data_IF_072922506724
#
_entry.id   IF_072922506724
#
_cell.length_a   1.000
_cell.length_b   1.000
_cell.length_c   1.000
_cell.angle_alpha   90.00
_cell.angle_beta   90.00
_cell.angle_gamma   90.00
#
_symmetry.space_group_name_H-M   'P 1'
#
loop_
_entity.id
_entity.type
_entity.pdbx_description
1 polymer ?
#
# COMPACT_ATOMS: atom_id res chain seq x y z
N UNK A 1 15.68 -25.08 -5.82
CA UNK A 1 14.98 -24.22 -5.26
C UNK A 1 14.13 -23.72 -6.33
N UNK A 2 13.38 -23.45 -6.58
CA UNK A 2 12.46 -23.20 -5.51
C UNK A 2 12.04 -21.94 -6.05
N UNK A 3 11.10 -22.17 -5.13
CA UNK A 3 9.99 -21.35 -5.11
C UNK A 3 10.09 -19.76 -5.60
N UNK A 4 11.70 -19.34 -4.97
CA UNK A 4 11.91 -17.41 -5.07
C UNK A 4 12.58 -17.76 -6.63
N UNK A 5 13.18 -18.45 -7.13
CA UNK A 5 14.20 -18.42 -8.22
C UNK A 5 12.92 -18.53 -9.36
N UNK A 6 12.19 -19.76 -9.53
CA UNK A 6 11.02 -19.30 -9.63
C UNK A 6 10.08 -18.22 -10.28
N UNK A 7 10.08 -17.63 -9.10
CA UNK A 7 8.78 -16.33 -9.28
C UNK A 7 9.69 -15.38 -9.51
N UNK A 8 11.38 -15.23 -9.72
CA UNK A 8 12.22 -14.38 -9.80
C UNK A 8 12.47 -14.19 -11.50
N UNK A 9 12.53 -15.60 -11.65
CA UNK A 9 11.88 -15.89 -13.42
C UNK A 9 11.09 -15.55 -13.89
N UNK A 10 9.97 -15.98 -13.29
CA UNK A 10 8.78 -15.52 -13.71
C UNK A 10 8.20 -13.61 -14.08
N UNK A 11 8.89 -13.13 -13.00
CA UNK A 11 8.84 -11.84 -12.98
C UNK A 11 9.97 -10.94 -14.27
N UNK A 12 10.53 -11.51 -14.76
CA UNK A 12 11.68 -10.96 -15.69
C UNK A 12 11.35 -11.73 -16.88
N UNK A 13 10.43 -12.47 -17.34
CA UNK A 13 9.67 -12.77 -18.41
C UNK A 13 8.59 -11.61 -18.93
N UNK A 14 8.32 -10.93 -17.83
CA UNK A 14 6.85 -10.03 -17.86
C UNK A 14 7.17 -8.53 -18.70
N UNK A 15 9.06 -8.57 -18.28
CA UNK A 15 9.61 -7.55 -19.42
C UNK A 15 8.99 -5.92 -18.87
N UNK A 16 8.77 -5.93 -17.71
CA UNK A 16 8.20 -4.56 -17.04
C UNK A 16 9.15 -3.51 -17.27
N UNK A 17 8.63 -2.37 -17.68
CA UNK A 17 9.47 -1.06 -18.16
C UNK A 17 8.70 -0.12 -17.84
N UNK A 18 7.08 -0.49 -17.71
CA UNK A 18 6.42 1.33 -17.57
C UNK A 18 5.86 1.07 -16.05
N UNK A 19 4.87 1.83 -15.87
CA UNK A 19 4.14 1.87 -14.39
C UNK A 19 2.81 1.11 -15.34
N UNK A 20 2.84 1.47 -16.68
CA UNK A 20 1.57 0.67 -16.80
C UNK A 20 1.97 -0.69 -17.34
N UNK A 21 2.88 -1.27 -17.00
CA UNK A 21 3.17 -2.50 -17.33
C UNK A 21 3.22 -3.50 -15.63
N UNK A 22 3.23 -2.70 -14.92
CA UNK A 22 3.06 -2.72 -13.39
C UNK A 22 1.58 -3.00 -13.18
N UNK A 23 1.19 -1.85 -13.27
CA UNK A 23 -0.28 -2.03 -13.15
C UNK A 23 -1.02 -3.03 -13.86
N UNK A 24 -0.85 -3.37 -14.50
CA UNK A 24 -1.26 -4.63 -15.79
C UNK A 24 -1.10 -5.88 -14.77
N UNK A 25 -0.25 -5.79 -13.95
CA UNK A 25 0.47 -7.55 -13.57
C UNK A 25 0.13 -7.62 -11.81
N UNK A 26 -0.16 -5.98 -11.66
CA UNK A 26 -0.47 -6.27 -10.02
C UNK A 26 -1.74 -5.77 -9.46
N UNK A 27 -2.75 -5.26 -11.05
CA UNK A 27 -4.36 -4.48 -10.95
C UNK A 27 -4.83 -5.31 -9.91
N UNK A 28 -5.03 -6.79 -9.71
CA UNK A 28 -6.19 -7.33 -8.64
C UNK A 28 -5.29 -7.71 -7.57
N UNK A 29 -4.28 -7.63 -7.42
CA UNK A 29 -3.15 -8.08 -6.31
C UNK A 29 -3.03 -6.96 -5.34
N UNK A 30 -3.23 -5.59 -6.17
CA UNK A 30 -2.55 -4.64 -4.99
C UNK A 30 -3.87 -4.14 -4.14
N UNK A 31 -5.17 -4.44 -4.66
CA UNK A 31 -6.34 -4.28 -4.28
C UNK A 31 -6.63 -5.05 -3.00
N UNK A 32 -6.25 -6.93 -3.23
CA UNK A 32 -6.13 -7.83 -2.33
C UNK A 32 -5.28 -7.26 -1.04
N UNK A 33 -3.93 -7.51 -1.51
CA UNK A 33 -2.99 -7.01 -0.36
C UNK A 33 -3.40 -5.99 0.31
N UNK A 34 -3.58 -4.75 0.07
CA UNK A 34 -4.15 -3.77 0.76
C UNK A 34 -5.36 -4.14 1.77
N UNK A 35 -6.49 -4.60 1.23
CA UNK A 35 -7.75 -5.57 1.73
C UNK A 35 -7.55 -6.13 3.10
N UNK A 36 -6.32 -7.38 2.79
CA UNK A 36 -6.10 -8.22 3.55
C UNK A 36 -4.86 -7.99 4.45
N UNK A 37 -4.26 -6.78 4.19
CA UNK A 37 -3.80 -5.94 4.92
C UNK A 37 -4.62 -4.99 6.16
N UNK A 38 -5.25 -4.29 5.77
CA UNK A 38 -5.93 -3.63 6.63
C UNK A 38 -7.21 -4.53 7.51
N UNK A 39 -7.50 -5.36 6.79
CA UNK A 39 -8.48 -6.51 7.86
C UNK A 39 -8.34 -6.28 8.89
N UNK A 40 -6.29 -7.26 9.14
CA UNK A 40 -5.78 -7.68 10.05
C UNK A 40 -6.30 -6.44 11.64
N UNK A 41 -6.41 -5.25 10.92
CA UNK A 41 -6.47 -4.44 12.22
C UNK A 41 -7.96 -3.66 12.36
N UNK A 42 -8.35 -3.56 11.13
CA UNK A 42 -9.90 -3.25 10.81
C UNK A 42 -11.04 -3.69 10.21
N UNK A 43 -11.85 -4.24 11.63
CA UNK A 43 -12.31 -5.41 11.33
C UNK A 43 -13.57 -4.62 9.74
N UNK A 44 -14.01 -3.53 10.26
CA UNK A 44 -15.11 -3.12 9.08
C UNK A 44 -14.28 -2.98 7.68
N UNK A 45 -13.29 -2.64 7.53
CA UNK A 45 -13.09 -2.46 5.92
C UNK A 45 -13.39 -3.54 4.90
N UNK A 46 -14.22 -3.46 4.47
CA UNK A 46 -14.34 -4.41 3.14
C UNK A 46 -13.86 -3.97 1.80
N UNK A 47 -13.66 -5.46 1.17
CA UNK A 47 -12.95 -5.81 -0.02
C UNK A 47 -13.77 -4.37 -1.02
N UNK A 48 -14.85 -4.07 -0.93
CA UNK A 48 -15.51 -3.37 -1.86
C UNK A 48 -14.80 -1.51 -1.51
N UNK A 49 -14.85 -1.36 -0.22
CA UNK A 49 -14.12 -0.08 0.41
C UNK A 49 -12.85 0.09 -0.29
N UNK A 50 -12.24 -0.78 -0.11
CA UNK A 50 -10.70 -0.62 -0.78
C UNK A 50 -10.65 -0.65 -1.97
N UNK A 51 -11.38 -1.32 -2.96
CA UNK A 51 -11.43 -1.38 -4.33
C UNK A 51 -12.32 0.17 -4.86
N UNK A 52 -13.01 0.88 -4.36
CA UNK A 52 -13.09 2.20 -4.18
C UNK A 52 -12.73 3.09 -4.12
N UNK A 53 -11.52 2.87 -2.93
CA UNK A 53 -10.59 4.04 -2.75
C UNK A 53 -9.25 3.71 -3.44
N UNK A 54 -8.61 2.27 -4.63
CA UNK A 54 -7.74 2.12 -5.39
C UNK A 54 -8.50 2.34 -6.83
N UNK A 55 -9.65 2.56 -7.51
CA UNK A 55 -10.10 3.00 -8.19
C UNK A 55 -10.99 4.37 -8.19
N UNK A 56 -11.71 4.80 -7.19
CA UNK A 56 -11.96 6.16 -7.18
C UNK A 56 -11.44 7.40 -6.15
N UNK A 57 -10.60 6.66 -5.20
CA UNK A 57 -10.29 7.75 -4.10
C UNK A 57 -11.34 7.94 -3.23
N UNK A 58 -12.06 7.17 -3.22
CA UNK A 58 -12.75 7.60 -2.06
C UNK A 58 -13.98 6.22 -1.49
N UNK A 59 -14.40 6.46 -0.54
CA UNK A 59 -15.58 5.47 -0.31
C UNK A 59 -16.77 6.45 0.47
N UNK A 60 -17.61 5.65 0.15
CA UNK A 60 -18.98 6.13 0.33
C UNK A 60 -20.08 5.52 1.19
N UNK A 61 -20.32 6.10 1.94
CA UNK A 61 -21.66 5.48 3.10
C UNK A 61 -20.79 5.00 3.91
N UNK A 62 -19.00 5.33 4.63
CA UNK A 62 -18.45 4.21 5.36
C UNK A 62 -18.82 4.41 6.51
N UNK A 63 -19.03 3.33 7.59
CA UNK A 63 -19.36 3.73 8.80
C UNK A 63 -18.73 3.16 9.90
N UNK A 64 -17.13 2.96 9.21
CA UNK A 64 -15.50 2.38 10.10
C UNK A 64 -15.27 3.96 10.88
N UNK A 65 -13.81 4.04 11.48
CA UNK A 65 -13.61 4.91 12.01
C UNK A 65 -12.52 5.36 10.42
N UNK A 66 -12.34 6.95 10.97
CA UNK A 66 -11.69 7.62 9.95
C UNK A 66 -10.32 7.11 9.65
N UNK A 67 -9.75 6.29 10.64
CA UNK A 67 -8.30 5.80 10.73
C UNK A 67 -8.26 4.68 9.44
N UNK A 68 -8.92 3.63 9.69
CA UNK A 68 -9.10 2.71 9.02
C UNK A 68 -9.51 2.93 7.55
N UNK A 69 -9.37 4.24 7.21
CA UNK A 69 -10.02 4.89 5.99
C UNK A 69 -8.64 5.18 5.33
N UNK A 70 -8.08 5.95 6.08
CA UNK A 70 -6.40 6.65 5.91
C UNK A 70 -5.76 5.25 5.41
N UNK A 71 -5.57 4.33 6.92
CA UNK A 71 -4.96 3.26 6.17
C UNK A 71 -5.12 2.55 4.93
N UNK A 72 -6.08 2.37 4.32
CA UNK A 72 -6.07 1.78 3.36
C UNK A 72 -5.92 3.04 1.76
N UNK A 73 -6.25 4.28 2.10
CA UNK A 73 -5.62 5.41 1.35
C UNK A 73 -3.84 5.25 1.12
N UNK A 74 -3.57 4.87 2.19
CA UNK A 74 -2.05 5.24 2.44
C UNK A 74 -1.05 3.85 1.63
N UNK A 75 -2.32 2.78 1.83
CA UNK A 75 -1.96 1.38 0.93
C UNK A 75 -1.45 1.92 -0.88
N UNK A 76 -2.73 2.84 -1.12
CA UNK A 76 -3.03 3.40 -2.34
C UNK A 76 -1.54 4.26 -3.00
N UNK A 77 -1.65 5.18 -2.18
CA UNK A 77 -0.90 6.04 -2.24
C UNK A 77 0.78 5.54 -2.19
N UNK A 78 1.19 4.28 -1.45
CA UNK A 78 2.59 3.47 -1.01
C UNK A 78 2.88 3.01 -2.51
N UNK A 79 1.60 2.24 -3.24
CA UNK A 79 1.88 1.81 -4.30
C UNK A 79 2.32 2.60 -5.49
N UNK A 80 1.58 3.47 -5.64
CA UNK A 80 1.90 4.94 -6.53
C UNK A 80 3.04 5.22 -6.25
N UNK A 81 3.48 5.50 -5.04
CA UNK A 81 4.91 6.21 -4.84
C UNK A 81 5.82 5.06 -5.02
N UNK A 82 5.71 3.49 -5.14
CA UNK A 82 6.72 2.86 -5.27
C UNK A 82 6.57 2.60 -7.07
N UNK A 83 5.70 2.58 -7.86
CA UNK A 83 5.82 2.34 -9.15
C UNK A 83 7.09 2.69 -9.65
N UNK A 84 7.35 4.34 -9.87
CA UNK A 84 8.97 4.62 -10.97
C UNK A 84 9.94 4.17 -10.04
N UNK A 85 10.29 4.16 -8.84
CA UNK A 85 11.12 3.04 -8.61
C UNK A 85 11.42 2.23 -8.60
N UNK A 86 10.69 1.08 -8.96
CA UNK A 86 10.88 -0.49 -9.97
C UNK A 86 10.94 0.12 -10.87
N UNK A 87 10.26 0.51 -11.52
CA UNK A 87 10.89 0.79 -13.09
C UNK A 87 12.50 0.77 -13.19
N UNK A 88 12.83 2.34 -12.13
CA UNK A 88 13.71 2.86 -12.34
C UNK A 88 15.26 1.81 -11.49
N UNK A 89 14.68 0.74 -10.87
CA UNK A 89 15.43 -0.53 -10.24
C UNK A 89 15.89 0.34 -9.07
N UNK A 90 15.62 1.31 -8.28
CA UNK A 90 16.15 1.73 -6.96
C UNK A 90 16.43 0.35 -5.94
N UNK A 91 17.51 0.75 -5.44
CA UNK A 91 17.93 0.19 -4.25
C UNK A 91 17.12 0.23 -3.06
N UNK A 92 16.72 -0.89 -2.41
CA UNK A 92 16.00 -1.05 -0.99
C UNK A 92 17.39 -0.15 0.06
N UNK A 93 16.82 1.06 0.12
CA UNK A 93 17.88 2.09 1.17
C UNK A 93 17.02 2.11 2.56
N UNK A 94 18.02 2.52 3.90
CA UNK A 94 17.16 2.94 5.13
C UNK A 94 15.75 4.22 4.67
N UNK A 95 16.68 5.11 3.67
CA UNK A 95 15.58 5.96 3.72
C UNK A 95 14.73 6.04 3.11
N UNK A 96 14.28 4.67 2.05
CA UNK A 96 13.78 4.07 1.25
C UNK A 96 12.44 3.91 2.43
N UNK A 97 12.80 2.59 2.98
CA UNK A 97 12.21 2.16 4.24
C UNK A 97 11.50 3.07 4.38
N UNK A 98 11.96 3.82 5.39
CA UNK A 98 11.50 5.37 6.35
C UNK A 98 10.49 6.22 5.67
N UNK A 99 11.00 6.37 4.25
CA UNK A 99 9.56 7.23 3.06
C UNK A 99 8.28 6.49 3.17
N UNK A 100 8.75 5.03 2.97
CA UNK A 100 7.00 3.93 3.11
C UNK A 100 6.78 4.08 3.98
N UNK A 101 7.46 3.94 5.12
CA UNK A 101 6.73 4.02 6.64
C UNK A 101 5.85 5.55 6.94
N UNK A 102 6.19 6.71 6.31
CA UNK A 102 6.08 8.01 6.24
C UNK A 102 4.41 8.35 5.74
N UNK A 103 4.56 7.24 4.54
CA UNK A 103 3.81 6.92 3.67
C UNK A 103 2.22 6.19 4.62
N UNK A 104 2.51 5.15 4.99
CA UNK A 104 1.28 4.05 5.36
C UNK A 104 1.24 4.62 6.59
N UNK A 105 2.25 5.45 7.34
CA UNK A 105 1.15 5.93 8.61
C UNK A 105 0.33 7.57 8.70
N UNK A 106 0.59 7.69 7.40
CA UNK A 106 -0.09 9.74 7.22
C UNK A 106 -1.41 9.60 7.91
N UNK A 107 -1.65 10.37 8.84
CA UNK A 107 -3.09 10.32 9.67
C UNK A 107 -3.45 9.62 10.18
N UNK A 108 -2.89 8.43 10.44
CA UNK A 108 -3.60 7.07 11.17
C UNK A 108 -2.71 7.14 12.82
N UNK A 109 -1.74 8.09 13.47
CA UNK A 109 -1.21 8.35 14.80
C UNK A 109 -2.28 9.34 15.16
N UNK A 110 -2.60 9.04 16.73
CA UNK A 110 -3.24 9.99 17.62
C UNK A 110 -2.31 11.04 17.81
N UNK A 111 -2.55 12.47 17.21
CA UNK A 111 -1.89 13.63 17.95
C UNK A 111 -1.51 13.87 19.16
N UNK A 112 -2.80 13.71 19.61
CA UNK A 112 -3.16 13.90 21.51
C UNK A 112 -2.11 13.46 22.21
N UNK A 113 -1.95 11.91 21.58
CA UNK A 113 -1.19 10.66 22.27
C UNK A 113 0.50 11.48 22.02
N UNK A 114 0.66 11.60 21.09
CA UNK A 114 2.13 11.64 20.42
C UNK A 114 2.91 13.10 20.85
N UNK A 115 1.69 14.05 21.32
CA UNK A 115 1.83 15.51 22.19
C UNK A 115 2.05 15.09 23.57
N UNK A 116 1.68 14.56 24.35
CA UNK A 116 1.39 13.85 25.63
C UNK A 116 2.63 13.14 25.86
N UNK A 117 2.61 11.45 25.07
CA UNK A 117 4.07 10.47 25.39
C UNK A 117 4.98 10.65 24.66
N UNK A 118 5.45 11.50 23.50
CA UNK A 118 6.28 12.00 22.48
C UNK A 118 6.14 10.48 21.70
N UNK A 119 5.18 9.71 21.85
CA UNK A 119 5.19 8.92 20.27
C UNK A 119 4.95 9.23 19.35
N UNK A 120 5.20 8.52 18.15
CA UNK A 120 5.80 8.55 16.75
C UNK A 120 5.23 7.52 16.23
N UNK A 121 4.55 7.60 15.08
CA UNK A 121 4.18 6.73 13.90
C UNK A 121 5.21 5.97 13.55
#
# INVERSE_FOLDING_TARGET
>A
MDNYLAAVKLWQKFNIETEADIDLRLDSFRILFAYNSGKIENAEITYHDTREIFENGRVVNFTGTPRAIFEQRNQKLCYDFLKPKLIFREPITIELVKEVHAILTGGTYDETRYIERGERP
#
